data_IF_973674002453
#
_entry.id   IF_973674002453
#
_cell.length_a   1.000
_cell.length_b   1.000
_cell.length_c   1.000
_cell.angle_alpha   90.00
_cell.angle_beta   90.00
_cell.angle_gamma   90.00
#
_symmetry.space_group_name_H-M   'P 1'
#
loop_
_entity.id
_entity.type
_entity.pdbx_description
1 polymer ?
#
# COMPACT_ATOMS: atom_id res chain seq x y z
N UNK A 1 55.90 9.62 -18.63
CA UNK A 1 55.51 8.72 -18.48
C UNK A 1 54.08 9.40 -17.26
N UNK A 2 54.34 10.62 -16.77
CA UNK A 2 53.20 11.07 -15.82
C UNK A 2 51.72 10.92 -16.19
N UNK A 3 52.27 11.80 -17.73
CA UNK A 3 50.97 12.26 -18.46
C UNK A 3 49.83 11.26 -18.54
N UNK A 4 50.50 10.11 -19.19
CA UNK A 4 49.57 8.73 -19.68
C UNK A 4 49.26 8.33 -18.30
N UNK A 5 49.42 8.40 -17.04
CA UNK A 5 48.62 7.56 -15.83
C UNK A 5 47.30 8.67 -15.53
N UNK A 6 47.52 10.06 -16.16
CA UNK A 6 46.43 11.03 -15.42
C UNK A 6 45.06 10.65 -16.35
N UNK A 7 44.98 10.13 -17.94
CA UNK A 7 44.53 10.01 -18.95
C UNK A 7 43.31 8.79 -18.74
N UNK A 8 44.45 7.81 -18.12
CA UNK A 8 43.82 6.47 -17.58
C UNK A 8 42.85 6.63 -16.47
N UNK A 9 42.93 6.99 -15.23
CA UNK A 9 42.15 7.65 -14.68
C UNK A 9 40.76 8.61 -14.93
N UNK A 10 40.97 9.25 -15.58
CA UNK A 10 40.06 10.33 -16.30
C UNK A 10 38.76 9.33 -17.00
N UNK A 11 39.28 7.99 -17.56
CA UNK A 11 38.63 7.13 -18.52
C UNK A 11 37.83 6.45 -17.69
N UNK A 12 37.62 6.21 -16.32
CA UNK A 12 36.82 5.56 -15.43
C UNK A 12 35.28 5.46 -15.32
N UNK A 13 35.47 6.66 -15.09
CA UNK A 13 34.02 7.18 -15.10
C UNK A 13 32.96 6.89 -16.49
N UNK A 14 32.96 5.87 -16.47
CA UNK A 14 31.56 5.48 -17.73
C UNK A 14 30.85 5.03 -16.22
N UNK A 15 30.13 6.41 -16.64
CA UNK A 15 28.14 5.74 -16.94
C UNK A 15 27.62 4.42 -15.99
N UNK A 16 27.88 4.79 -14.70
CA UNK A 16 26.69 3.50 -13.67
C UNK A 16 25.33 4.15 -14.86
N UNK A 17 25.16 3.88 -15.75
CA UNK A 17 23.28 3.47 -16.41
C UNK A 17 23.31 2.17 -15.29
N UNK A 18 22.33 2.19 -14.16
CA UNK A 18 21.65 1.48 -13.93
C UNK A 18 21.24 1.34 -14.85
N UNK A 19 21.29 -0.56 -14.90
CA UNK A 19 20.34 -0.81 -15.89
C UNK A 19 19.55 -1.28 -14.90
N UNK A 20 18.07 -0.70 -15.62
CA UNK A 20 16.69 -0.99 -14.93
C UNK A 20 16.77 -2.62 -14.94
N UNK A 21 17.53 -2.97 -13.66
CA UNK A 21 16.87 -4.28 -13.25
C UNK A 21 15.11 -4.24 -13.40
N UNK A 22 15.05 -5.35 -13.93
CA UNK A 22 13.73 -5.52 -14.28
C UNK A 22 12.92 -5.76 -12.58
N UNK A 23 12.71 -4.72 -12.00
CA UNK A 23 12.54 -4.82 -10.38
C UNK A 23 11.34 -5.72 -10.32
N UNK A 24 11.43 -6.64 -10.11
CA UNK A 24 10.06 -7.99 -9.83
C UNK A 24 9.61 -7.13 -8.23
N UNK A 25 8.99 -6.73 -8.06
CA UNK A 25 8.39 -6.15 -6.79
C UNK A 25 8.20 -7.22 -5.81
N UNK A 26 9.19 -6.93 -4.45
CA UNK A 26 9.22 -7.59 -3.27
C UNK A 26 7.65 -7.60 -3.27
N UNK A 27 7.05 -8.76 -2.69
CA UNK A 27 5.70 -9.54 -2.28
C UNK A 27 5.94 -10.12 -0.86
N UNK A 28 6.99 -9.49 -0.01
CA UNK A 28 7.04 -9.73 1.31
C UNK A 28 8.02 -9.40 1.68
N UNK A 29 8.26 -8.77 3.00
CA UNK A 29 9.69 -8.60 4.36
C UNK A 29 8.81 -9.08 5.49
N UNK A 30 10.04 -10.31 5.89
CA UNK A 30 9.90 -11.32 6.30
C UNK A 30 8.88 -12.34 6.61
N UNK A 31 8.27 -12.65 7.23
CA UNK A 31 6.72 -13.21 7.46
C UNK A 31 5.56 -12.31 6.98
N UNK A 32 5.92 -10.94 6.54
CA UNK A 32 4.91 -10.20 6.16
C UNK A 32 4.53 -9.71 4.32
N UNK A 33 3.40 -10.38 3.90
CA UNK A 33 2.84 -10.37 2.42
C UNK A 33 2.78 -8.91 2.36
N UNK A 34 3.37 -8.19 1.41
CA UNK A 34 3.36 -7.22 0.63
C UNK A 34 2.21 -7.20 -0.52
N UNK A 35 1.43 -6.85 -0.43
CA UNK A 35 0.15 -6.83 -1.37
C UNK A 35 0.07 -5.03 -1.82
N UNK A 36 -0.84 -5.08 -3.33
CA UNK A 36 -1.39 -4.00 -3.44
C UNK A 36 -2.52 -3.07 -2.29
N UNK A 37 -2.78 -2.35 -1.72
CA UNK A 37 -1.91 -1.04 -2.30
C UNK A 37 -0.28 -0.28 -1.97
N UNK A 38 0.10 -0.96 -1.32
CA UNK A 38 1.03 -1.36 -0.43
C UNK A 38 2.54 -1.87 -1.53
N UNK A 39 3.86 -1.01 -1.71
CA UNK A 39 4.53 -1.82 -2.28
C UNK A 39 6.10 -0.99 -1.32
N UNK A 40 7.02 -2.45 -1.49
CA UNK A 40 8.43 -1.45 -0.60
C UNK A 40 9.22 -0.89 -1.63
N UNK A 41 9.41 -1.47 -2.88
CA UNK A 41 10.17 -0.88 -3.78
C UNK A 41 9.78 0.32 -4.42
N UNK A 42 10.80 1.00 -4.97
CA UNK A 42 10.20 2.15 -5.39
C UNK A 42 9.07 2.05 -7.27
N UNK A 43 8.21 2.66 -7.38
CA UNK A 43 6.98 2.32 -8.41
C UNK A 43 6.13 1.07 -8.17
N UNK A 44 6.39 0.28 -7.10
CA UNK A 44 5.57 -1.11 -6.93
C UNK A 44 4.19 -0.59 -6.17
N UNK A 45 3.34 -0.77 -6.05
CA UNK A 45 1.73 -0.10 -5.94
C UNK A 45 0.72 0.93 -5.40
N UNK A 46 0.28 1.52 -5.12
CA UNK A 46 -0.39 2.80 -5.25
C UNK A 46 0.52 3.92 -5.04
N UNK A 47 0.31 4.62 -5.72
CA UNK A 47 1.51 6.20 -5.70
C UNK A 47 0.89 6.76 -4.37
N UNK A 48 -0.17 6.64 -3.96
CA UNK A 48 -0.49 7.27 -2.35
C UNK A 48 0.00 6.58 -1.20
N UNK A 49 0.52 5.54 -1.15
CA UNK A 49 1.48 4.85 -0.34
C UNK A 49 2.82 4.14 -0.52
N UNK A 50 2.96 5.90 -1.51
CA UNK A 50 4.77 5.61 -2.31
C UNK A 50 5.32 5.47 -0.93
N UNK A 51 7.30 5.02 -0.53
CA UNK A 51 7.95 5.16 0.20
C UNK A 51 6.79 5.28 2.24
N UNK A 52 5.64 4.68 2.08
CA UNK A 52 4.97 4.87 3.54
C UNK A 52 5.70 3.51 4.19
N UNK A 53 6.32 2.01 3.71
CA UNK A 53 6.67 0.85 4.25
C UNK A 53 7.89 0.94 4.03
N UNK A 54 8.67 0.56 4.36
CA UNK A 54 10.04 0.25 3.99
C UNK A 54 10.62 -1.21 5.14
N UNK A 55 11.66 -2.55 4.32
CA UNK A 55 11.64 -3.26 4.73
C UNK A 55 13.31 -3.12 5.49
N UNK A 56 13.27 -3.17 6.71
CA UNK A 56 14.84 -3.27 7.16
C UNK A 56 15.44 -4.28 6.28
N UNK A 57 17.00 -4.30 6.63
CA UNK A 57 18.08 -5.35 6.62
C UNK A 57 18.06 -6.91 7.36
N UNK A 58 17.27 -6.64 8.33
CA UNK A 58 16.62 -7.62 9.08
C UNK A 58 15.42 -8.31 8.99
N UNK A 59 14.83 -7.89 7.58
CA UNK A 59 13.45 -8.03 7.28
C UNK A 59 12.29 -8.13 7.91
N UNK A 60 13.03 -6.63 8.81
CA UNK A 60 11.67 -5.89 9.46
C UNK A 60 10.88 -5.24 8.69
N UNK A 61 9.77 -5.03 8.82
CA UNK A 61 8.53 -4.07 8.10
C UNK A 61 8.62 -2.97 9.09
N UNK A 62 8.75 -1.50 8.39
CA UNK A 62 8.56 -0.78 9.25
C UNK A 62 7.38 0.29 8.43
N UNK A 63 6.74 0.73 9.22
CA UNK A 63 5.76 2.01 8.78
C UNK A 63 6.47 3.26 9.15
N UNK A 64 6.62 4.18 8.23
CA UNK A 64 7.14 5.41 8.21
C UNK A 64 5.70 6.70 8.39
N UNK A 65 5.76 7.30 9.42
CA UNK A 65 5.10 8.58 9.33
C UNK A 65 6.12 9.76 9.52
N UNK A 66 5.39 10.72 10.33
CA UNK A 66 6.10 11.94 10.47
C UNK A 66 6.68 12.25 12.01
N UNK A 67 5.89 11.14 12.54
CA UNK A 67 6.60 10.75 14.12
C UNK A 67 7.64 10.09 14.53
N UNK A 68 7.63 9.25 13.43
CA UNK A 68 9.03 8.20 13.37
C UNK A 68 8.84 6.76 12.40
N UNK A 69 9.52 5.99 12.80
CA UNK A 69 9.46 4.08 12.21
C UNK A 69 9.23 3.39 12.89
N UNK A 70 7.79 2.57 12.69
CA UNK A 70 7.36 1.69 13.30
C UNK A 70 7.49 0.69 13.25
N UNK A 71 7.97 -0.54 14.28
CA UNK A 71 7.35 -1.82 13.61
C UNK A 71 6.31 -2.36 13.08
N UNK A 72 6.12 -3.04 12.49
CA UNK A 72 4.59 -3.24 12.25
C UNK A 72 4.59 -4.72 12.33
N UNK A 73 3.72 -5.28 13.05
CA UNK A 73 3.34 -6.39 13.65
C UNK A 73 2.83 -7.33 12.55
N UNK A 74 1.52 -6.34 12.46
CA UNK A 74 0.35 -7.24 11.35
C UNK A 74 -0.13 -6.34 10.30
N UNK A 75 -0.37 -6.74 9.30
CA UNK A 75 -0.56 -6.62 7.83
C UNK A 75 -1.40 -7.20 7.47
N UNK A 76 -3.10 -6.40 7.78
CA UNK A 76 -4.24 -7.05 7.40
C UNK A 76 -5.04 -6.69 6.06
N UNK A 77 -5.29 -6.95 4.73
CA UNK A 77 -5.89 -6.56 4.05
C UNK A 77 -7.73 -7.38 3.22
N UNK A 78 -7.98 -8.15 4.55
CA UNK A 78 -9.32 -8.88 4.58
C UNK A 78 -10.08 -8.01 5.38
N UNK A 79 -9.23 -7.19 6.70
CA UNK A 79 -10.03 -6.27 7.44
C UNK A 79 -8.80 -4.77 7.65
N UNK A 80 -8.50 -3.79 6.26
CA UNK A 80 -7.65 -3.31 5.94
C UNK A 80 -6.91 -2.43 6.94
N UNK A 81 -6.08 -3.12 7.48
CA UNK A 81 -5.39 -2.45 8.88
C UNK A 81 -3.69 -2.48 8.90
N UNK A 82 -3.02 -1.62 9.90
CA UNK A 82 -1.95 -2.32 9.96
C UNK A 82 -1.20 -2.43 11.59
N UNK A 83 -1.00 -2.83 12.35
CA UNK A 83 -1.13 -2.63 13.42
C UNK A 83 0.83 -2.32 13.80
N UNK A 84 1.08 -1.32 14.50
CA UNK A 84 2.44 -1.16 14.53
C UNK A 84 2.51 -1.33 16.37
N UNK A 85 3.92 -1.70 16.55
CA UNK A 85 4.72 -1.07 17.95
C UNK A 85 5.17 0.41 17.40
N UNK A 86 4.96 1.03 19.14
CA UNK A 86 5.54 2.19 19.55
C UNK A 86 6.33 1.98 20.16
N UNK A 87 7.86 1.82 19.99
CA UNK A 87 8.81 1.60 20.97
C UNK A 87 9.21 2.47 22.43
N UNK A 88 8.37 3.72 22.22
CA UNK A 88 8.61 4.64 23.48
C UNK A 88 7.22 4.04 23.97
N UNK A 89 5.92 3.75 23.84
CA UNK A 89 4.91 3.33 24.78
C UNK A 89 5.60 2.46 25.76
N UNK A 90 4.75 2.55 27.26
CA UNK A 90 4.76 1.91 28.33
C UNK A 90 4.28 0.38 28.10
N UNK A 91 5.01 -0.51 28.32
CA UNK A 91 4.64 -1.97 28.78
C UNK A 91 4.67 -2.52 30.07
N UNK A 92 4.34 -3.48 30.12
CA UNK A 92 4.10 -4.53 31.40
C UNK A 92 5.76 -4.57 32.22
N UNK A 93 6.56 -4.83 30.94
CA UNK A 93 7.90 -5.19 31.17
C UNK A 93 8.85 -4.07 31.91
N UNK A 94 8.47 -2.81 31.72
CA UNK A 94 8.38 -1.18 31.91
C UNK A 94 8.00 -1.04 33.50
N UNK A 95 7.07 -1.64 33.94
CA UNK A 95 6.75 -1.60 35.71
C UNK A 95 6.48 -0.53 36.02
N UNK A 96 7.18 0.12 37.06
CA UNK A 96 6.94 1.75 37.73
C UNK A 96 8.20 2.49 37.21
N UNK A 97 8.59 2.26 35.93
CA UNK A 97 9.58 3.07 35.44
C UNK A 97 8.66 3.39 34.29
N UNK A 98 8.09 4.79 34.64
CA UNK A 98 7.70 5.74 33.12
C UNK A 98 8.74 6.62 32.52
N UNK A 99 8.76 6.36 31.40
CA UNK A 99 9.89 7.09 30.33
C UNK A 99 9.50 7.85 29.14
N UNK A 100 9.90 8.93 29.64
CA UNK A 100 9.38 10.19 28.65
C UNK A 100 9.06 9.50 27.46
N UNK A 101 7.87 9.87 26.87
CA UNK A 101 7.30 9.22 25.57
C UNK A 101 7.08 10.10 24.08
N UNK A 102 7.25 9.89 22.87
CA UNK A 102 6.86 10.76 22.12
C UNK A 102 5.44 9.85 21.42
N UNK A 103 4.66 11.24 20.96
CA UNK A 103 3.26 10.42 20.57
C UNK A 103 3.36 10.47 19.08
N UNK A 104 2.77 9.38 18.78
CA UNK A 104 2.58 8.27 17.72
C UNK A 104 1.41 9.38 17.05
N UNK A 105 1.98 9.54 15.34
CA UNK A 105 1.01 10.65 15.08
C UNK A 105 1.27 9.92 13.62
N UNK A 106 0.21 10.12 12.92
CA UNK A 106 -0.38 9.85 11.39
C UNK A 106 -0.31 11.32 10.55
N UNK A 107 0.39 10.98 8.99
CA UNK A 107 0.37 12.05 8.31
C UNK A 107 -1.69 12.12 7.85
N UNK A 108 -2.26 13.51 8.14
CA UNK A 108 -3.54 13.36 7.79
C UNK A 108 -3.76 13.95 6.26
N UNK A 109 -2.77 13.90 5.18
CA UNK A 109 -2.78 13.34 3.82
C UNK A 109 -2.97 12.37 3.09
N UNK A 110 -2.23 11.90 4.05
CA UNK A 110 -2.24 9.87 3.78
C UNK A 110 -4.06 9.49 3.99
N UNK A 111 -3.55 8.25 3.42
CA UNK A 111 -5.57 7.55 3.71
C UNK A 111 -4.93 6.37 4.85
N UNK A 112 -4.34 6.77 5.84
CA UNK A 112 -4.47 6.36 6.89
C UNK A 112 -5.27 6.70 8.07
N UNK A 113 -5.91 6.13 8.87
CA UNK A 113 -6.58 6.71 9.73
C UNK A 113 -6.35 5.71 11.22
N UNK A 114 -6.45 6.57 12.50
CA UNK A 114 -6.04 5.86 13.57
C UNK A 114 -7.62 5.27 14.24
N UNK A 115 -7.40 3.61 14.06
CA UNK A 115 -8.81 2.95 14.34
C UNK A 115 -9.55 3.31 15.51
N UNK A 116 -10.84 3.57 15.28
CA UNK A 116 -11.72 3.61 16.74
C UNK A 116 -11.34 2.06 17.43
N UNK A 117 -10.64 1.36 17.32
CA UNK A 117 -10.73 0.23 18.15
C UNK A 117 -9.42 -0.07 19.05
N UNK A 118 -8.65 1.25 18.58
CA UNK A 118 -7.74 1.36 19.70
C UNK A 118 -8.03 1.90 21.20
N UNK A 119 -7.66 1.31 22.15
CA UNK A 119 -7.79 1.95 23.55
C UNK A 119 -6.49 2.31 24.13
N UNK A 120 -5.99 3.65 24.65
CA UNK A 120 -5.04 4.36 25.22
C UNK A 120 -5.25 4.56 26.38
N UNK A 121 -4.00 4.21 27.40
CA UNK A 121 -3.87 4.87 28.75
C UNK A 121 -3.11 5.45 28.87
N UNK A 122 -3.13 6.11 30.29
CA UNK A 122 -2.09 7.08 30.34
C UNK A 122 -1.86 7.30 32.04
N UNK A 123 -0.19 7.47 32.09
CA UNK A 123 0.13 6.91 33.62
C UNK A 123 0.73 7.99 33.94
N UNK A 124 0.81 8.29 35.34
CA UNK A 124 0.95 9.29 36.41
C UNK A 124 0.82 10.59 35.58
N UNK A 125 -0.61 11.00 35.61
CA UNK A 125 -0.99 12.29 34.78
C UNK A 125 -0.64 13.48 35.66
N UNK A 126 -0.87 14.58 35.60
CA UNK A 126 -1.08 15.80 36.74
C UNK A 126 -2.51 15.80 37.25
N UNK A 127 -3.06 15.98 38.14
CA UNK A 127 -3.79 15.88 38.94
C UNK A 127 -4.51 17.13 39.14
N UNK A 128 -3.89 18.97 38.78
CA UNK A 128 -3.91 20.01 38.12
C UNK A 128 -4.57 20.31 36.92
N UNK A 129 -3.93 19.39 35.89
CA UNK A 129 -4.24 19.49 34.20
C UNK A 129 -4.85 18.32 33.79
N UNK A 130 -5.08 17.16 34.58
CA UNK A 130 -6.02 16.30 33.80
C UNK A 130 -7.23 16.07 34.67
N UNK A 131 -8.39 16.11 34.70
CA UNK A 131 -9.67 15.86 35.31
C UNK A 131 -9.51 14.21 35.05
N UNK A 132 -9.14 13.41 35.92
CA UNK A 132 -8.91 12.19 36.44
C UNK A 132 -10.26 11.49 37.54
N UNK A 133 -10.99 11.07 36.27
CA UNK A 133 -12.32 10.65 37.26
C UNK A 133 -13.04 9.62 36.26
N UNK A 134 -13.67 8.51 37.39
CA UNK A 134 -14.00 7.37 36.99
C UNK A 134 -15.69 7.60 36.11
N UNK A 135 -15.48 7.45 34.20
CA UNK A 135 -16.79 7.70 33.62
C UNK A 135 -18.19 6.89 34.19
N UNK A 136 -19.16 7.78 34.28
CA UNK A 136 -20.80 7.24 35.17
C UNK A 136 -21.15 6.02 33.53
N UNK A 137 -21.60 4.93 33.87
CA UNK A 137 -22.36 3.65 33.17
C UNK A 137 -22.77 4.51 31.82
N UNK A 138 -23.47 5.67 32.13
CA UNK A 138 -23.92 5.98 30.97
C UNK A 138 -23.36 6.20 29.60
N UNK A 139 -21.86 6.97 30.07
CA UNK A 139 -21.10 7.17 28.70
C UNK A 139 -20.63 5.51 27.96
N UNK A 140 -20.76 4.46 28.55
CA UNK A 140 -20.60 3.49 28.11
C UNK A 140 -21.85 3.56 26.51
N UNK A 141 -22.71 3.67 26.45
CA UNK A 141 -23.91 4.21 25.15
C UNK A 141 -23.49 4.68 24.46
N UNK A 142 -23.71 5.84 25.31
CA UNK A 142 -23.31 7.64 24.81
C UNK A 142 -21.96 8.49 24.60
N UNK A 143 -21.06 7.37 24.39
CA UNK A 143 -19.20 8.64 24.31
C UNK A 143 -19.67 9.49 23.79
N UNK A 144 -20.38 10.44 23.00
CA UNK A 144 -20.23 11.59 22.40
C UNK A 144 -20.77 13.11 23.30
N UNK A 145 -21.46 12.19 24.10
CA UNK A 145 -22.70 13.13 25.51
C UNK A 145 -21.86 13.49 26.34
N UNK A 146 -20.47 12.59 26.71
CA UNK A 146 -19.62 12.71 27.94
C UNK A 146 -18.36 13.45 27.62
N UNK A 147 -17.90 13.89 28.90
CA UNK A 147 -16.59 15.17 28.82
C UNK A 147 -15.34 14.28 28.46
N UNK A 148 -14.39 14.68 28.04
CA UNK A 148 -13.09 14.22 27.41
C UNK A 148 -12.65 14.13 28.97
N UNK A 149 -12.77 13.59 29.95
CA UNK A 149 -12.23 12.87 31.14
C UNK A 149 -11.70 11.94 31.07
N UNK A 150 -10.40 11.71 31.90
CA UNK A 150 -9.74 10.20 31.51
C UNK A 150 -10.29 9.58 32.59
N UNK A 151 -10.87 8.14 32.50
CA UNK A 151 -11.42 7.15 33.05
C UNK A 151 -10.57 6.95 34.30
N UNK A 152 -10.35 6.43 35.21
CA UNK A 152 -9.46 6.08 36.29
C UNK A 152 -10.26 4.30 36.40
N UNK A 153 -11.53 4.36 36.69
CA UNK A 153 -12.11 2.87 36.71
C UNK A 153 -12.36 2.21 35.28
N UNK A 154 -11.52 2.38 33.66
CA UNK A 154 -11.48 1.68 32.76
C UNK A 154 -11.16 -0.07 33.34
N UNK A 155 -11.70 -1.25 32.73
CA UNK A 155 -11.15 -2.18 32.68
C UNK A 155 -9.74 -2.48 32.34
N UNK A 156 -9.22 -1.53 31.83
CA UNK A 156 -7.60 -1.95 30.98
C UNK A 156 -6.81 -1.34 32.34
N UNK A 157 -7.30 -0.48 33.07
CA UNK A 157 -6.45 -0.02 33.91
C UNK A 157 -6.33 -0.87 35.31
N UNK A 158 -7.16 -1.97 35.58
CA UNK A 158 -7.30 -2.66 36.35
C UNK A 158 -7.01 -4.64 35.45
N UNK A 159 -7.00 -4.43 34.28
CA UNK A 159 -6.82 -5.86 33.67
C UNK A 159 -5.74 -5.21 32.41
N UNK A 160 -4.28 -5.13 33.01
CA UNK A 160 -2.90 -4.73 31.67
C UNK A 160 -2.83 -5.77 31.21
N UNK A 161 -2.49 -5.63 29.60
CA UNK A 161 -1.96 -7.09 29.14
C UNK A 161 -0.63 -7.38 29.51
N UNK A 162 -0.56 -8.78 30.04
CA UNK A 162 0.69 -8.92 30.76
C UNK A 162 1.26 -9.13 32.33
N UNK A 163 0.55 -7.93 33.12
CA UNK A 163 0.08 -8.18 34.29
C UNK A 163 -1.32 -6.95 34.86
N UNK A 164 -1.94 -7.97 35.30
CA UNK A 164 -2.94 -7.49 35.98
C UNK A 164 -3.20 -6.69 37.48
N UNK A 165 -1.46 -6.46 37.95
CA UNK A 165 -1.74 -6.23 39.64
C UNK A 165 0.02 -5.62 39.44
N UNK A 166 0.51 -5.59 38.19
CA UNK A 166 1.68 -4.54 38.92
C UNK A 166 1.94 -3.25 38.91
N UNK A 167 0.74 -2.70 39.40
CA UNK A 167 1.13 -0.75 39.35
C UNK A 167 0.45 -0.32 40.53
N UNK A 168 0.42 -0.93 41.96
CA UNK A 168 -0.02 -0.16 43.51
C UNK A 168 -0.04 0.87 43.57
N UNK A 169 1.12 1.97 43.06
CA UNK A 169 1.20 3.44 43.05
C UNK A 169 0.78 4.58 42.16
N UNK A 170 0.79 3.82 41.00
CA UNK A 170 0.73 4.95 39.60
C UNK A 170 -0.78 5.23 39.55
N UNK A 171 -0.99 5.95 39.41
CA UNK A 171 -2.23 6.25 38.62
C UNK A 171 -2.34 6.01 37.24
N UNK A 172 -3.38 5.25 36.81
CA UNK A 172 -3.48 5.06 35.55
C UNK A 172 -5.19 5.66 34.90
N UNK A 173 -5.14 6.07 34.00
CA UNK A 173 -6.33 6.15 33.02
C UNK A 173 -6.48 6.23 31.59
N UNK A 174 -7.91 5.65 31.30
CA UNK A 174 -7.82 5.70 30.25
C UNK A 174 -8.61 6.69 29.18
N UNK A 175 -8.12 7.07 28.15
CA UNK A 175 -8.71 8.40 27.14
C UNK A 175 -8.88 7.59 25.71
N UNK A 176 -9.99 7.97 25.43
CA UNK A 176 -10.32 8.13 23.84
C UNK A 176 -9.96 9.29 22.82
N UNK A 177 -8.56 9.42 22.48
CA UNK A 177 -8.42 10.49 21.52
C UNK A 177 -9.18 10.46 20.28
N UNK A 178 -9.44 11.62 20.28
CA UNK A 178 -10.27 11.76 19.14
C UNK A 178 -9.86 11.97 17.75
N UNK A 179 -8.56 12.40 17.75
CA UNK A 179 -7.26 12.76 16.98
C UNK A 179 -5.76 12.73 17.83
N UNK A 180 -4.64 12.37 16.66
CA UNK A 180 -3.60 12.29 16.99
C UNK A 180 -2.92 13.41 17.70
N UNK A 181 -3.44 15.10 17.74
CA UNK A 181 -3.30 15.84 18.46
C UNK A 181 -4.07 15.74 20.05
N UNK A 182 -5.03 14.88 20.45
CA UNK A 182 -5.35 14.79 21.62
C UNK A 182 -4.68 13.86 22.54
N UNK A 183 -3.97 12.98 21.73
CA UNK A 183 -2.75 12.43 21.95
C UNK A 183 -1.64 13.25 22.56
N UNK A 184 -1.18 13.94 21.95
CA UNK A 184 -0.05 14.93 22.06
C UNK A 184 -0.09 15.62 23.34
N UNK A 185 -1.71 16.23 23.34
CA UNK A 185 -1.78 17.49 24.44
C UNK A 185 -2.44 16.50 25.64
N UNK A 186 -2.62 15.18 26.02
CA UNK A 186 -2.33 14.42 27.24
C UNK A 186 -0.66 14.00 27.55
N UNK A 187 -0.21 13.41 26.59
CA UNK A 187 1.10 13.52 26.92
C UNK A 187 2.18 14.68 27.33
N UNK A 188 1.79 16.11 27.18
CA UNK A 188 2.41 17.06 27.86
C UNK A 188 1.94 17.09 29.11
N UNK A 189 0.85 16.48 29.86
CA UNK A 189 0.90 16.09 31.54
C UNK A 189 0.37 15.00 31.64
N UNK A 190 1.02 13.79 31.20
CA UNK A 190 1.50 12.57 31.64
C UNK A 190 2.62 12.11 31.35
N UNK A 191 3.62 10.98 32.38
CA UNK A 191 4.53 10.61 32.34
C UNK A 191 4.76 9.64 31.15
N UNK A 192 3.51 8.74 31.19
CA UNK A 192 3.71 7.57 30.07
C UNK A 192 2.38 7.46 29.33
N UNK A 193 2.63 6.79 28.28
CA UNK A 193 0.77 6.28 27.77
C UNK A 193 1.49 4.87 27.37
N UNK A 194 0.45 4.24 27.11
CA UNK A 194 0.09 2.78 26.28
C UNK A 194 -0.94 2.55 25.26
N UNK A 195 -0.93 2.17 24.19
CA UNK A 195 -2.00 1.71 22.95
C UNK A 195 -2.23 0.20 22.89
N UNK A 196 -3.53 -0.08 23.20
CA UNK A 196 -3.92 -1.41 23.23
C UNK A 196 -4.99 -1.39 22.10
N UNK A 197 -4.93 -2.36 21.52
CA UNK A 197 -5.87 -2.81 20.21
C UNK A 197 -6.57 -4.47 20.51
N UNK A 198 -8.17 -4.05 20.40
CA UNK A 198 -9.01 -5.65 20.75
C UNK A 198 -8.46 -6.65 19.64
N UNK A 199 -7.80 -7.61 20.06
CA UNK A 199 -8.21 -9.02 18.82
C UNK A 199 -9.38 -9.80 19.03
N UNK A 200 -10.07 -10.03 17.93
CA UNK A 200 -11.04 -11.52 18.64
C UNK A 200 -10.49 -12.40 18.14
N UNK A 201 -11.06 -13.52 19.58
CA UNK A 201 -9.88 -14.88 19.26
C UNK A 201 -11.19 -15.87 19.88
N UNK A 202 -11.33 -16.84 18.72
CA UNK A 202 -12.27 -17.75 18.84
C UNK A 202 -12.84 -18.07 17.74
N UNK A 203 -12.50 -19.42 16.66
CA UNK A 203 -13.65 -19.84 15.98
C UNK A 203 -14.04 -20.82 15.89
N UNK A 204 -15.19 -21.23 15.63
CA UNK A 204 -16.71 -20.19 15.60
C UNK A 204 -17.12 -19.80 16.63
N UNK A 205 -18.11 -18.81 16.51
CA UNK A 205 -18.84 -18.11 17.72
C UNK A 205 -19.22 -18.90 18.88
N UNK A 206 -19.10 -18.17 20.45
CA UNK A 206 -18.68 -16.97 20.09
C UNK A 206 -16.77 -16.14 20.23
N UNK A 207 -16.98 -15.49 19.84
CA UNK A 207 -15.82 -14.17 19.91
C UNK A 207 -15.37 -13.77 21.34
N UNK A 208 -14.33 -14.05 21.88
CA UNK A 208 -13.60 -13.41 22.95
C UNK A 208 -12.81 -12.57 21.97
N UNK A 209 -12.83 -11.56 22.82
CA UNK A 209 -12.11 -9.95 23.20
C UNK A 209 -10.99 -10.17 23.75
N UNK A 210 -9.33 -9.74 23.33
CA UNK A 210 -8.33 -9.53 24.31
C UNK A 210 -7.33 -8.53 23.61
N UNK A 211 -7.39 -7.76 24.73
CA UNK A 211 -6.48 -6.59 24.37
C UNK A 211 -4.36 -6.85 23.91
N UNK A 212 -4.28 -6.62 23.16
CA UNK A 212 -3.05 -6.66 22.76
C UNK A 212 -1.85 -5.62 22.91
N UNK A 213 -0.87 -5.16 23.20
CA UNK A 213 -0.12 -4.18 23.09
C UNK A 213 -0.22 -3.62 21.22
N UNK A 214 -0.06 -2.37 21.10
CA UNK A 214 -0.25 -1.87 19.71
C UNK A 214 -0.79 -0.73 18.95
N UNK A 215 -0.73 -0.15 17.99
CA UNK A 215 -1.45 0.61 17.45
C UNK A 215 -2.03 0.34 15.99
N UNK A 216 -3.42 -0.33 16.00
CA UNK A 216 -4.24 0.06 14.62
C UNK A 216 -4.59 1.19 13.85
N UNK A 217 -3.84 1.24 12.95
CA UNK A 217 -4.14 1.94 12.19
C UNK A 217 -4.77 1.67 10.40
N UNK A 218 -5.61 1.75 10.41
CA UNK A 218 -7.00 1.59 9.47
C UNK A 218 -6.29 2.13 8.19
N UNK A 219 -6.48 1.62 6.52
CA UNK A 219 -6.29 2.17 5.69
C UNK A 219 -7.21 2.00 4.81
N UNK A 220 -6.83 2.24 3.58
CA UNK A 220 -8.18 2.45 2.34
C UNK A 220 -7.22 1.70 1.02
N UNK A 221 -8.46 0.78 0.62
CA UNK A 221 -7.60 -0.28 -0.77
C UNK A 221 -8.37 0.33 -2.12
N UNK A 222 -7.76 1.25 -2.70
CA UNK A 222 -7.96 2.17 -4.11
C UNK A 222 -8.21 1.03 -4.88
N UNK A 223 -9.20 0.67 -5.24
CA UNK A 223 -9.92 -0.45 -6.08
C UNK A 223 -10.10 0.96 -8.12
N UNK A 224 -9.33 0.35 -8.43
CA UNK A 224 -9.18 0.69 -9.74
C UNK A 224 -9.16 -0.38 -11.38
N UNK A 225 -9.65 0.30 -12.06
CA UNK A 225 -10.33 -0.25 -13.43
C UNK A 225 -9.03 -1.33 -13.78
N UNK A 226 -7.81 -0.09 -13.89
CA UNK A 226 -6.58 -0.86 -14.59
C UNK A 226 -5.64 -1.76 -14.02
N UNK A 227 -5.56 -1.59 -12.39
CA UNK A 227 -4.98 -2.55 -11.33
C UNK A 227 -5.79 -3.76 -11.55
N UNK A 228 -7.05 -3.88 -11.92
CA UNK A 228 -7.87 -5.03 -12.26
C UNK A 228 -7.32 -6.17 -12.94
N UNK A 229 -7.57 -5.28 -14.11
CA UNK A 229 -7.46 -5.39 -15.40
C UNK A 229 -5.45 -6.15 -15.81
N UNK A 230 -4.86 -5.92 -15.18
CA UNK A 230 -3.23 -6.00 -14.95
C UNK A 230 -3.29 -7.05 -14.13
N UNK A 231 -3.57 -7.34 -12.83
CA UNK A 231 -3.44 -8.43 -12.10
C UNK A 231 -4.71 -9.62 -12.69
N UNK A 232 -5.31 -9.70 -13.40
CA UNK A 232 -5.80 -10.58 -14.28
C UNK A 232 -5.53 -11.68 -15.18
N UNK A 233 -5.15 -12.82 -14.42
CA UNK A 233 -4.28 -14.25 -14.85
C UNK A 233 -4.54 -14.23 -16.70
N UNK A 234 -5.91 -14.37 -16.77
CA UNK A 234 -5.61 -14.09 -18.81
C UNK A 234 -5.63 -13.12 -19.38
N UNK A 235 -5.46 -12.07 -18.64
CA UNK A 235 -4.85 -10.79 -19.53
C UNK A 235 -3.06 -10.95 -19.30
N UNK A 236 -2.41 -11.75 -18.19
CA UNK A 236 -0.99 -11.91 -17.79
C UNK A 236 -0.34 -11.93 -16.87
N UNK A 237 -1.40 -11.38 -15.61
CA UNK A 237 -0.99 -11.67 -14.56
C UNK A 237 -0.27 -10.87 -13.74
N UNK A 238 0.10 -9.37 -14.30
CA UNK A 238 0.65 -8.59 -13.57
C UNK A 238 0.69 -8.05 -12.41
N UNK A 239 1.88 -7.01 -11.74
CA UNK A 239 2.20 -6.49 -10.55
C UNK A 239 1.50 -4.87 -10.81
N UNK A 240 0.75 -4.08 -9.99
CA UNK A 240 -0.10 -2.62 -10.46
C UNK A 240 1.52 -2.16 -9.64
N UNK A 241 1.79 -0.88 -10.47
CA UNK A 241 2.40 -0.19 -9.90
C UNK A 241 2.47 1.10 -10.90
N UNK A 242 3.12 2.31 -10.46
CA UNK A 242 3.46 3.61 -10.74
C UNK A 242 4.82 3.98 -11.37
N UNK A 243 4.82 5.33 -12.38
CA UNK A 243 5.82 5.79 -12.85
C UNK A 243 6.36 6.82 -11.64
N UNK A 244 7.94 6.47 -11.64
CA UNK A 244 8.58 6.95 -10.43
C UNK A 244 8.62 8.82 -11.04
N UNK A 245 8.50 9.33 -12.07
CA UNK A 245 8.43 10.62 -12.30
C UNK A 245 7.37 11.18 -12.20
N UNK A 246 6.21 10.31 -13.23
CA UNK A 246 5.02 11.24 -12.90
C UNK A 246 3.64 10.51 -12.23
N UNK A 247 3.84 9.64 -11.64
CA UNK A 247 2.83 8.61 -10.52
C UNK A 247 1.99 8.14 -11.33
N UNK A 248 2.13 8.34 -12.96
CA UNK A 248 0.76 7.68 -13.72
C UNK A 248 1.15 6.06 -13.12
N UNK A 249 0.01 5.58 -13.62
CA UNK A 249 -0.41 4.43 -13.37
C UNK A 249 0.12 3.22 -14.34
N UNK A 250 1.23 2.19 -13.80
CA UNK A 250 1.50 0.94 -14.99
C UNK A 250 1.40 -0.29 -14.30
N UNK A 251 1.11 -0.89 -15.19
CA UNK A 251 1.56 -2.70 -14.98
C UNK A 251 3.00 -3.40 -15.19
N UNK A 252 3.10 -3.93 -14.20
CA UNK A 252 4.69 -4.38 -14.25
C UNK A 252 4.71 -5.72 -14.66
N UNK A 253 5.15 -5.75 -15.68
CA UNK A 253 5.09 -7.11 -16.12
C UNK A 253 6.60 -7.84 -16.24
N UNK A 254 6.62 -9.31 -16.33
CA UNK A 254 8.20 -9.94 -16.52
C UNK A 254 8.62 -9.42 -18.08
N UNK A 255 8.17 -9.29 -19.05
CA UNK A 255 8.62 -8.77 -20.14
C UNK A 255 8.71 -7.34 -20.39
N UNK A 256 8.22 -6.78 -19.62
CA UNK A 256 8.22 -4.88 -19.92
C UNK A 256 6.79 -4.30 -19.08
N UNK A 257 7.23 -3.64 -19.14
CA UNK A 257 6.20 -2.43 -18.43
C UNK A 257 4.75 -2.56 -19.80
N UNK A 258 3.40 -2.18 -19.16
CA UNK A 258 2.35 -1.51 -19.78
C UNK A 258 1.71 -0.86 -19.04
N UNK A 259 0.87 0.08 -19.85
CA UNK A 259 -0.11 1.07 -19.02
C UNK A 259 -1.85 0.61 -19.04
N UNK A 260 -2.00 -0.84 -19.73
CA UNK A 260 -3.06 -1.95 -18.84
C UNK A 260 -2.83 -3.00 -18.57
N UNK A 261 -2.39 -3.97 -19.46
CA UNK A 261 -2.15 -5.75 -19.09
C UNK A 261 -1.08 -6.01 -19.82
N UNK A 262 -0.44 -7.32 -19.33
CA UNK A 262 0.50 -7.58 -19.50
C UNK A 262 0.55 -8.89 -21.46
N UNK A 263 -0.71 -9.07 -21.82
CA UNK A 263 -1.10 -9.93 -22.67
C UNK A 263 -0.65 -9.58 -23.90
N UNK A 264 -0.75 -7.84 -24.18
CA UNK A 264 -0.32 -6.99 -25.21
C UNK A 264 1.27 -7.24 -25.92
N UNK A 265 1.84 -7.53 -24.67
CA UNK A 265 3.58 -7.68 -24.66
C UNK A 265 3.92 -9.06 -25.49
N UNK A 266 3.31 -9.85 -24.64
CA UNK A 266 3.49 -11.34 -25.73
C UNK A 266 3.54 -11.37 -27.20
N UNK A 267 2.17 -10.60 -27.54
CA UNK A 267 1.44 -10.42 -28.91
C UNK A 267 3.34 -9.81 -29.70
N UNK A 268 2.92 -8.57 -28.85
CA UNK A 268 4.09 -7.85 -29.82
C UNK A 268 5.64 -8.50 -29.55
N UNK A 269 6.21 -8.94 -28.95
CA UNK A 269 7.50 -10.27 -28.67
C UNK A 269 7.47 -11.10 -29.68
N UNK A 270 6.37 -11.46 -29.84
CA UNK A 270 6.32 -12.29 -30.68
C UNK A 270 6.26 -12.03 -32.00
N UNK A 271 5.75 -10.78 -32.47
CA UNK A 271 5.98 -10.57 -34.03
C UNK A 271 7.54 -9.96 -34.06
N UNK A 272 7.89 -9.69 -33.25
CA UNK A 272 9.47 -9.05 -33.43
C UNK A 272 10.41 -10.68 -33.53
N UNK A 273 10.22 -11.32 -33.29
CA UNK A 273 10.94 -12.21 -33.62
C UNK A 273 10.35 -13.29 -34.32
N UNK A 274 9.72 -12.91 -35.37
CA UNK A 274 9.73 -13.41 -37.03
C UNK A 274 10.62 -12.72 -37.97
N UNK A 275 11.82 -13.23 -37.96
CA UNK A 275 13.21 -12.46 -38.76
C UNK A 275 11.93 -13.18 -40.11
N UNK A 276 11.49 -12.07 -40.98
CA UNK A 276 11.07 -12.13 -41.72
C UNK A 276 12.65 -12.36 -42.97
N UNK A 277 13.15 -13.43 -43.32
CA UNK A 277 14.14 -14.01 -44.10
C UNK A 277 13.91 -13.58 -45.46
N UNK A 278 14.22 -12.63 -45.53
CA UNK A 278 14.33 -12.07 -47.22
C UNK A 278 15.17 -12.89 -47.96
N UNK A 279 14.77 -13.79 -48.52
CA UNK A 279 15.44 -14.48 -49.32
C UNK A 279 15.43 -13.73 -50.70
N UNK A 280 16.88 -13.61 -51.16
CA UNK A 280 17.25 -12.75 -52.28
C UNK A 280 16.91 -13.71 -53.42
N UNK A 281 15.70 -13.60 -54.27
CA UNK A 281 15.57 -14.53 -55.54
C UNK A 281 16.29 -13.84 -56.43
N UNK A 282 17.66 -14.12 -56.69
CA UNK A 282 18.12 -14.10 -58.00
C UNK A 282 17.75 -14.65 -58.95
N UNK A 283 16.75 -14.14 -60.12
CA UNK A 283 16.18 -14.38 -61.04
C UNK A 283 16.86 -14.16 -62.23
N UNK A 284 17.36 -15.68 -62.84
CA UNK A 284 17.95 -15.53 -63.91
C UNK A 284 16.98 -15.63 -65.56
N UNK A 285 16.50 -14.75 -66.10
CA UNK A 285 16.10 -14.43 -67.24
C UNK A 285 16.09 -15.34 -68.01
N UNK A 286 15.54 -16.31 -68.42
CA UNK A 286 15.20 -16.88 -69.71
C UNK A 286 13.63 -17.22 -70.48
N UNK A 287 13.57 -16.70 -70.98
CA UNK A 287 12.55 -17.01 -72.11
C UNK A 287 11.15 -17.65 -72.01
N UNK A 288 9.82 -17.24 -72.36
CA UNK A 288 8.29 -18.43 -72.05
C UNK A 288 7.27 -17.20 -71.94
N UNK A 289 7.05 -16.40 -73.31
CA UNK A 289 5.89 -15.56 -74.02
C UNK A 289 4.91 -16.93 -73.93
N UNK A 290 3.97 -16.61 -73.28
CA UNK A 290 2.25 -17.04 -73.23
C UNK A 290 1.59 -16.83 -71.88
N UNK A 291 0.75 -15.58 -71.23
CA UNK A 291 -0.17 -15.30 -70.65
C UNK A 291 -0.98 -14.60 -69.78
N UNK A 292 -0.31 -13.09 -70.77
CA UNK A 292 -1.09 -12.04 -69.71
C UNK A 292 -2.33 -11.72 -70.12
N UNK A 293 -3.29 -12.53 -70.34
CA UNK A 293 -4.90 -12.58 -71.48
C UNK A 293 -5.53 -12.57 -70.45
N UNK A 294 -5.59 -13.77 -69.46
CA UNK A 294 -6.12 -14.40 -68.66
C UNK A 294 -6.05 -14.10 -67.67
N UNK A 295 -5.67 -13.12 -66.65
CA UNK A 295 -5.93 -12.71 -64.99
C UNK A 295 -6.67 -10.93 -65.25
N UNK A 296 -6.49 -10.88 -66.13
CA UNK A 296 -7.14 -9.00 -65.98
C UNK A 296 -8.75 -9.20 -66.36
N UNK A 297 -9.50 -10.05 -67.12
CA UNK A 297 -11.03 -10.77 -67.11
C UNK A 297 -11.51 -11.01 -66.06
N UNK A 298 -10.66 -11.75 -64.82
CA UNK A 298 -11.47 -12.43 -63.75
C UNK A 298 -11.56 -11.77 -62.57
N UNK A 299 -10.76 -10.02 -62.43
CA UNK A 299 -11.06 -9.35 -61.58
C UNK A 299 -11.80 -8.39 -61.53
N UNK A 300 -12.86 -8.30 -62.91
CA UNK A 300 -13.62 -7.36 -62.92
C UNK A 300 -15.30 -7.83 -62.89
N UNK A 301 -15.05 -9.36 -62.32
CA UNK A 301 -15.97 -10.15 -62.35
C UNK A 301 -16.77 -10.20 -60.74
N UNK A 302 -16.36 -9.86 -59.60
CA UNK A 302 -16.53 -10.28 -58.56
C UNK A 302 -16.69 -8.76 -57.75
N UNK A 303 -17.01 -7.49 -58.42
CA UNK A 303 -17.11 -6.31 -57.85
C UNK A 303 -18.80 -5.90 -58.25
N UNK A 304 -19.87 -6.73 -57.79
CA UNK A 304 -20.90 -6.75 -58.33
C UNK A 304 -21.88 -6.98 -56.95
N UNK A 305 -22.03 -6.68 -56.01
CA UNK A 305 -23.10 -6.82 -55.01
C UNK A 305 -22.75 -6.26 -53.32
N UNK A 306 -23.30 -5.09 -53.42
CA UNK A 306 -23.73 -4.59 -52.50
C UNK A 306 -24.79 -5.32 -51.61
N UNK A 307 -24.55 -5.07 -49.64
CA UNK A 307 -25.72 -5.09 -49.23
C UNK A 307 -26.49 -4.14 -48.53
N UNK A 308 -27.93 -4.23 -49.16
CA UNK A 308 -28.36 -3.17 -48.39
C UNK A 308 -28.87 -3.38 -46.92
N UNK A 309 -28.21 -2.33 -45.89
CA UNK A 309 -28.44 -2.96 -44.68
C UNK A 309 -29.58 -1.57 -44.22
N UNK A 310 -30.47 -1.14 -43.45
CA UNK A 310 -31.01 -0.03 -43.39
C UNK A 310 -30.58 0.21 -41.75
N UNK A 311 -30.50 1.85 -41.97
CA UNK A 311 -30.13 2.40 -40.55
C UNK A 311 -31.49 3.39 -39.98
N UNK A 312 -31.67 3.56 -39.22
CA UNK A 312 -33.25 4.11 -39.02
C UNK A 312 -32.39 5.46 -38.42
N UNK A 313 -33.23 6.70 -38.73
CA UNK A 313 -32.99 8.11 -38.23
C UNK A 313 -33.57 8.43 -36.90
N UNK A 314 -33.13 8.96 -36.12
CA UNK A 314 -33.75 9.51 -35.66
C UNK A 314 -33.40 10.54 -34.02
N UNK A 315 -33.34 11.48 -34.73
CA UNK A 315 -32.53 12.97 -34.36
C UNK A 315 -33.66 13.36 -33.05
N UNK A 316 -33.76 13.49 -32.50
CA UNK A 316 -34.85 14.30 -31.38
C UNK A 316 -33.94 14.37 -29.53
N UNK A 317 -33.78 15.21 -29.26
CA UNK A 317 -34.13 15.73 -28.20
C UNK A 317 -33.07 17.79 -27.53
N UNK A 318 -33.37 18.67 -27.77
CA UNK A 318 -32.88 19.45 -27.14
C UNK A 318 -33.39 19.58 -25.47
N UNK A 319 -32.40 19.70 -24.94
CA UNK A 319 -32.52 20.05 -23.74
C UNK A 319 -33.36 21.83 -23.32
N UNK A 320 -34.47 21.72 -23.11
CA UNK A 320 -34.91 22.42 -21.82
C UNK A 320 -34.39 22.26 -20.48
#
# INVERSE_FOLDING_TARGET
MSLLLIQLILSSSILSLTTSQISTCRTSCGDIPIKYPFGIDDGCGSPYYRHILACSSENKLELRTPSGRYPVRNLSYADPHVVVTDPFMWTCEDGEKFRPTRPFSLDTSTHFKLSPQNEYMFFNCSEDDVIIQPKPMFCEHFPEHCDSSCDSASYLCRHLPGCSFALPRSTCCSYYPKATESLRLMLKYCASYASVYWRNVGAPMPYDQVPEYGIRVDFDIPVTTRCLQCQDPLKGGGTCGFDTQNQSFMCLCKDGNSTTHCRDYDIARHSRRVHVIAGTVSAVSVAGVFGIGAAVWYLKKVRAKAPVTCGVQSNENRLF
#
